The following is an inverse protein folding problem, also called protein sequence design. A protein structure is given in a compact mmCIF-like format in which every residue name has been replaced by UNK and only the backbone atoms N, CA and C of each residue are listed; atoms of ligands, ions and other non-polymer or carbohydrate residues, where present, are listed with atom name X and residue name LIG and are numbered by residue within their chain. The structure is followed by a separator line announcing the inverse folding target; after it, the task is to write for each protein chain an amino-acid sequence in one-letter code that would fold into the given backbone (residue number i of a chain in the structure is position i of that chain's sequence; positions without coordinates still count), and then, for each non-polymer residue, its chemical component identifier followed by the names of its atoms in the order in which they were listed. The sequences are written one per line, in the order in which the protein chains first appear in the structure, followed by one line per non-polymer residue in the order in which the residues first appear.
data_IF_456504022289
#
_entry.id   IF_456504022289
#
_cell.length_a   1.000
_cell.length_b   1.000
_cell.length_c   1.000
_cell.angle_alpha   90.00
_cell.angle_beta   90.00
_cell.angle_gamma   90.00
#
_symmetry.space_group_name_H-M   'P 1'
#
loop_
_entity.id
_entity.type
_entity.pdbx_description
1 polymer ?
#
# COMPACT_ATOMS: atom_id res chain seq x y z
N UNK A 1 13.08 -41.02 5.25
CA UNK A 1 13.28 -39.83 4.28
C UNK A 1 13.02 -38.47 5.26
N UNK A 2 13.72 -38.10 6.20
CA UNK A 2 13.72 -36.67 7.03
C UNK A 2 13.21 -35.38 5.91
N UNK A 3 11.96 -35.36 5.81
CA UNK A 3 11.25 -34.26 5.37
C UNK A 3 11.43 -32.82 6.23
N UNK A 4 12.50 -32.22 6.63
CA UNK A 4 12.84 -30.94 7.42
C UNK A 4 12.01 -30.22 6.91
N UNK A 5 10.84 -29.46 7.46
CA UNK A 5 9.88 -28.34 6.86
C UNK A 5 10.69 -26.76 7.20
N UNK A 6 10.99 -26.39 6.23
CA UNK A 6 11.72 -25.02 6.26
C UNK A 6 11.03 -24.00 6.77
N UNK A 7 11.12 -23.23 7.53
CA UNK A 7 10.33 -22.11 8.14
C UNK A 7 10.29 -21.11 6.80
N UNK A 8 8.61 -21.25 6.88
CA UNK A 8 7.92 -20.43 5.57
C UNK A 8 7.58 -19.14 6.63
N UNK A 9 8.67 -17.94 6.03
CA UNK A 9 7.94 -16.37 6.32
C UNK A 9 7.32 -16.15 5.34
N UNK A 10 5.91 -15.65 6.45
CA UNK A 10 4.89 -14.68 4.99
C UNK A 10 5.07 -13.43 5.26
N UNK A 11 5.14 -13.13 3.14
CA UNK A 11 5.18 -11.17 3.04
C UNK A 11 3.66 -11.13 2.43
N UNK A 12 3.99 -9.40 2.95
CA UNK A 12 2.92 -9.06 2.38
C UNK A 12 3.10 -7.73 1.68
N UNK A 13 2.23 -6.98 0.67
CA UNK A 13 2.79 -5.59 0.29
C UNK A 13 1.91 -4.80 0.80
N UNK A 14 2.57 -3.25 1.06
CA UNK A 14 1.76 -2.47 1.48
C UNK A 14 2.06 -1.38 0.07
N UNK A 15 0.65 -0.67 0.31
CA UNK A 15 0.27 0.47 -0.95
C UNK A 15 0.33 1.85 -0.28
N UNK A 16 0.44 2.88 -0.95
CA UNK A 16 0.37 4.30 -0.67
C UNK A 16 -0.75 4.76 -1.83
N UNK A 17 -1.80 4.55 -1.25
CA UNK A 17 -2.59 5.04 -2.81
C UNK A 17 -3.01 6.88 -2.43
N UNK A 18 -3.41 7.37 -2.99
CA UNK A 18 -3.95 8.91 -3.14
C UNK A 18 -4.92 8.91 -3.94
N UNK A 19 -6.16 9.69 -3.14
CA UNK A 19 -7.23 9.87 -3.44
C UNK A 19 -7.46 11.35 -4.10
N UNK A 20 -7.70 11.71 -4.76
CA UNK A 20 -8.24 13.32 -5.39
C UNK A 20 -9.51 13.50 -5.50
N UNK A 21 -10.39 14.55 -5.16
CA UNK A 21 -11.34 14.38 -5.75
C UNK A 21 -11.11 16.11 -6.63
N UNK A 22 -12.29 15.34 -7.94
CA UNK A 22 -12.21 16.99 -8.90
C UNK A 22 -12.52 17.61 -8.69
N UNK A 23 -13.67 17.69 -7.43
CA UNK A 23 -14.83 18.85 -7.79
C UNK A 23 -14.16 19.90 -6.88
N UNK A 24 -13.71 19.26 -5.50
CA UNK A 24 -13.19 19.62 -4.32
C UNK A 24 -11.80 20.41 -3.90
N UNK A 25 -11.14 19.33 -4.82
CA UNK A 25 -9.63 19.57 -5.07
C UNK A 25 -8.96 18.89 -3.12
N UNK A 26 -9.71 18.46 -2.94
CA UNK A 26 -9.48 17.34 -1.77
C UNK A 26 -8.35 16.54 -1.79
N UNK A 27 -7.42 16.45 -1.36
CA UNK A 27 -6.31 15.17 -1.77
C UNK A 27 -6.32 14.69 0.28
N UNK A 28 -6.40 12.77 -0.32
CA UNK A 28 -5.93 11.99 0.56
C UNK A 28 -5.20 11.21 0.78
N UNK A 29 -4.68 10.64 1.43
CA UNK A 29 -3.47 9.56 1.30
C UNK A 29 -3.78 8.87 2.38
N UNK A 30 -3.98 6.84 1.87
CA UNK A 30 -4.27 6.37 2.18
C UNK A 30 -2.96 4.61 2.24
N UNK A 31 -2.78 4.18 3.78
CA UNK A 31 -2.22 3.59 3.52
C UNK A 31 -2.99 1.94 3.36
N UNK A 32 -2.41 0.97 2.59
CA UNK A 32 -3.18 -0.52 2.87
C UNK A 32 -2.42 -1.42 2.06
N UNK A 33 -3.40 -2.77 2.45
CA UNK A 33 -2.35 -4.05 1.40
C UNK A 33 -3.37 -4.25 0.74
N UNK A 34 -4.05 -3.48 -0.03
CA UNK A 34 -4.48 -4.25 -1.27
C UNK A 34 -3.87 -3.08 -2.20
N UNK A 35 -3.87 -3.64 -3.17
CA UNK A 35 -3.22 -2.77 -4.72
C UNK A 35 -4.71 -1.88 -4.64
N UNK A 36 -4.50 -1.07 -5.77
CA UNK A 36 -5.72 0.05 -6.21
C UNK A 36 -6.38 -0.19 -6.23
N UNK A 37 -6.78 -1.64 -7.84
CA UNK A 37 -7.70 -2.15 -8.40
C UNK A 37 -8.76 -3.24 -7.27
N UNK A 38 -7.83 -3.83 -6.18
CA UNK A 38 -8.85 -4.56 -5.08
C UNK A 38 -9.05 -3.00 -3.97
N UNK A 39 -8.13 -2.30 -3.69
CA UNK A 39 -8.74 -1.14 -2.77
C UNK A 39 -10.32 -0.59 -3.49
N UNK A 40 -10.46 -0.41 -4.94
CA UNK A 40 -11.65 0.15 -5.37
C UNK A 40 -12.64 -0.82 -5.24
N UNK A 41 -12.53 -2.64 -5.46
CA UNK A 41 -13.58 -3.32 -5.14
C UNK A 41 -14.32 -3.29 -3.54
N UNK A 42 -13.58 -3.01 -2.80
CA UNK A 42 -13.62 -2.94 -1.41
C UNK A 42 -14.59 -1.75 -0.78
N UNK A 43 -13.68 -1.00 -1.60
CA UNK A 43 -13.78 0.91 -0.82
C UNK A 43 -14.22 1.37 -2.25
N UNK A 44 -15.98 1.62 -2.39
CA UNK A 44 -16.28 2.54 -3.30
C UNK A 44 -16.04 3.79 -2.75
N UNK A 45 -15.38 4.45 -4.09
CA UNK A 45 -15.00 6.13 -3.78
C UNK A 45 -16.18 6.81 -4.84
N UNK A 46 -16.54 7.82 -5.25
CA UNK A 46 -16.94 9.09 -5.26
C UNK A 46 -16.95 9.15 -7.00
N UNK A 47 -17.74 9.32 -7.97
CA UNK A 47 -17.08 9.12 -9.02
C UNK A 47 -15.97 10.24 -9.83
N UNK A 48 -16.43 11.58 -8.85
CA UNK A 48 -15.19 12.33 -8.61
C UNK A 48 -14.12 12.50 -8.28
N UNK A 49 -13.83 11.02 -7.25
CA UNK A 49 -12.27 10.77 -7.02
C UNK A 49 -11.68 10.07 -7.59
N UNK A 50 -10.54 10.45 -8.14
CA UNK A 50 -9.93 9.23 -8.64
C UNK A 50 -8.65 8.37 -8.13
N UNK A 51 -8.41 7.45 -7.77
CA UNK A 51 -7.20 7.07 -7.16
C UNK A 51 -6.46 6.52 -8.15
N UNK A 52 -5.47 6.89 -7.40
CA UNK A 52 -3.66 6.66 -7.92
C UNK A 52 -2.75 5.60 -6.84
N UNK A 53 -1.82 4.97 -7.97
CA UNK A 53 -0.70 4.14 -6.44
C UNK A 53 0.01 5.46 -6.73
N UNK A 54 1.12 5.78 -5.39
CA UNK A 54 2.40 6.59 -5.12
C UNK A 54 3.66 5.71 -4.86
N UNK A 55 3.43 4.92 -4.04
CA UNK A 55 4.61 4.40 -3.63
C UNK A 55 4.04 2.73 -2.91
N UNK A 56 4.61 1.38 -3.12
CA UNK A 56 4.46 0.43 -2.72
C UNK A 56 6.01 -0.22 -1.84
N UNK A 57 5.84 -1.17 -1.24
CA UNK A 57 7.25 -1.43 -0.68
C UNK A 57 6.59 -3.50 0.13
N UNK A 58 7.65 -4.18 -0.01
CA UNK A 58 7.52 -5.29 0.64
C UNK A 58 7.45 -5.56 2.22
N UNK A 59 6.63 -6.07 2.68
CA UNK A 59 6.54 -6.27 4.70
C UNK A 59 7.06 -7.52 4.65
N UNK A 60 7.77 -8.15 5.66
CA UNK A 60 7.82 -9.38 6.34
C UNK A 60 7.08 -9.58 7.86
N UNK A 61 6.10 -10.86 7.54
CA UNK A 61 5.25 -11.70 8.57
C UNK A 61 4.38 -11.18 7.97
N UNK A 62 3.07 -11.18 8.78
CA UNK A 62 1.55 -11.12 8.50
C UNK A 62 1.35 -9.70 9.09
N UNK A 63 -0.33 -9.64 8.76
CA UNK A 63 -1.12 -8.54 8.55
C UNK A 63 -1.76 -8.46 9.56
N UNK A 64 -1.51 -9.49 10.57
CA UNK A 64 -3.00 -9.90 11.70
C UNK A 64 -2.92 -8.96 12.91
N UNK A 65 -4.11 -9.03 14.05
CA UNK A 65 -3.59 -8.69 15.38
C UNK A 65 -3.65 -6.67 15.26
N UNK A 66 -4.25 -6.18 13.63
CA UNK A 66 -4.10 -4.84 13.87
C UNK A 66 -2.40 -4.30 13.82
N UNK A 67 -1.28 -5.21 13.91
CA UNK A 67 -0.16 -4.17 13.68
C UNK A 67 0.33 -3.17 12.69
N UNK A 68 0.70 -2.28 13.35
CA UNK A 68 1.07 -1.06 12.51
C UNK A 68 1.77 -1.72 10.88
N UNK A 69 1.70 -1.44 9.68
CA UNK A 69 2.61 -1.52 8.64
C UNK A 69 4.09 -1.10 9.03
N UNK A 70 5.00 -2.45 8.37
CA UNK A 70 5.91 -2.16 8.62
C UNK A 70 6.43 -0.93 7.62
N UNK A 71 7.25 -0.16 8.22
CA UNK A 71 8.07 1.34 7.62
C UNK A 71 8.46 1.67 5.89
N UNK A 72 8.33 2.30 5.32
CA UNK A 72 8.88 2.23 4.03
C UNK A 72 10.10 2.23 3.94
N UNK A 73 11.01 1.62 3.04
CA UNK A 73 12.51 1.90 2.69
C UNK A 73 12.74 3.14 2.53
N UNK A 74 13.46 3.66 2.78
CA UNK A 74 14.15 5.46 2.90
C UNK A 74 14.00 5.16 1.03
N UNK A 75 13.29 6.61 0.51
CA UNK A 75 13.67 6.98 -0.81
C UNK A 75 14.59 7.23 -0.68
N UNK A 76 15.80 7.29 -2.02
CA UNK A 76 16.68 8.62 -2.51
C UNK A 76 15.94 9.32 -2.20
N UNK A 77 16.14 10.75 -1.48
CA UNK A 77 15.46 11.88 -1.54
C UNK A 77 15.61 11.94 -3.87
N UNK A 78 14.66 12.16 -4.70
CA UNK A 78 15.02 12.35 -5.93
C UNK A 78 15.20 14.05 -5.96
N UNK A 79 16.69 14.38 -6.55
CA UNK A 79 17.17 15.03 -6.27
C UNK A 79 15.94 16.09 -7.21
N UNK A 80 15.44 17.07 -7.11
CA UNK A 80 14.66 18.29 -7.69
C UNK A 80 15.47 18.82 -8.98
N UNK A 81 14.82 17.73 -10.12
CA UNK A 81 15.24 18.05 -11.47
C UNK A 81 14.59 19.54 -11.53
N UNK A 82 15.11 20.48 -11.60
CA UNK A 82 15.07 22.10 -12.29
C UNK A 82 14.24 21.72 -13.91
#
# INVERSE_FOLDING_TARGET
MLFGSLPSQAEYRVFVLQLVNSKTNVVRQIQTTLDPEQYETYYPHSPDEKLTYVQTWRCRGRTDFLKPHCTPPQKPLTKAQN
#
